data_IF_757552136028
#
_entry.id   IF_757552136028
#
_cell.length_a   1.000
_cell.length_b   1.000
_cell.length_c   1.000
_cell.angle_alpha   90.00
_cell.angle_beta   90.00
_cell.angle_gamma   90.00
#
_symmetry.space_group_name_H-M   'P 1'
#
loop_
_entity.id
_entity.type
_entity.pdbx_description
1 polymer ?
#
# COMPACT_ATOMS: atom_id res chain seq x y z
N UNK A 1 26.34 -20.79 -19.00
CA UNK A 1 26.40 -22.61 -19.03
C UNK A 1 26.24 -22.23 -17.49
N UNK A 2 26.11 -23.53 -16.53
CA UNK A 2 25.21 -23.59 -15.21
C UNK A 2 26.50 -25.13 -14.94
N UNK A 3 27.50 -25.10 -13.72
CA UNK A 3 27.39 -26.51 -13.48
C UNK A 3 27.20 -27.11 -12.39
N UNK A 4 26.43 -27.64 -11.84
CA UNK A 4 25.13 -28.54 -11.16
C UNK A 4 23.65 -28.64 -11.37
N UNK A 5 23.26 -29.25 -10.71
CA UNK A 5 21.91 -29.75 -11.13
C UNK A 5 21.07 -29.56 -9.98
N UNK A 6 21.17 -28.91 -8.91
CA UNK A 6 20.64 -28.80 -7.44
C UNK A 6 19.73 -27.52 -7.32
N UNK A 7 18.79 -27.24 -6.06
CA UNK A 7 18.55 -25.82 -5.97
C UNK A 7 18.93 -24.94 -5.98
N UNK A 8 20.46 -24.92 -5.70
CA UNK A 8 20.96 -23.38 -5.87
C UNK A 8 21.42 -23.73 -7.37
N UNK A 9 21.63 -24.25 -8.25
CA UNK A 9 21.51 -24.25 -9.54
C UNK A 9 20.46 -23.71 -10.31
N UNK A 10 19.22 -24.08 -9.75
CA UNK A 10 17.64 -23.70 -10.56
C UNK A 10 17.37 -22.20 -9.78
N UNK A 11 17.70 -21.79 -8.46
CA UNK A 11 17.51 -20.50 -8.44
C UNK A 11 18.32 -19.13 -9.63
N UNK A 12 19.86 -20.09 -9.38
CA UNK A 12 20.62 -18.94 -10.64
C UNK A 12 20.04 -19.01 -11.89
N UNK A 13 20.07 -20.10 -12.48
CA UNK A 13 19.14 -20.18 -14.01
C UNK A 13 17.67 -19.29 -14.27
N UNK A 14 17.43 -19.52 -13.00
CA UNK A 14 15.81 -18.71 -13.27
C UNK A 14 16.04 -17.04 -13.69
N UNK A 15 17.13 -16.35 -13.00
CA UNK A 15 17.24 -14.76 -13.27
C UNK A 15 17.87 -15.02 -14.59
N UNK A 16 18.40 -15.98 -15.03
CA UNK A 16 19.22 -15.62 -16.62
C UNK A 16 18.79 -16.34 -17.49
N UNK A 17 17.15 -17.00 -16.96
CA UNK A 17 16.19 -17.64 -18.03
C UNK A 17 15.05 -16.79 -18.32
N UNK A 18 15.24 -15.85 -17.22
CA UNK A 18 14.21 -14.31 -17.26
C UNK A 18 14.71 -13.06 -17.77
N UNK A 19 16.18 -13.33 -18.14
CA UNK A 19 16.82 -12.61 -19.37
C UNK A 19 17.15 -12.97 -20.65
N UNK A 20 16.49 -13.97 -20.91
CA UNK A 20 16.43 -14.65 -22.09
C UNK A 20 17.76 -15.29 -22.30
N UNK A 21 18.46 -16.10 -21.56
CA UNK A 21 19.59 -16.71 -21.83
C UNK A 21 19.60 -18.14 -22.66
N UNK A 22 20.21 -18.53 -23.62
CA UNK A 22 20.36 -19.65 -23.91
C UNK A 22 21.24 -20.49 -22.81
N UNK A 23 20.62 -21.60 -22.17
CA UNK A 23 20.83 -22.03 -20.64
C UNK A 23 21.28 -23.41 -20.78
N UNK A 24 22.67 -23.79 -21.13
CA UNK A 24 23.17 -25.13 -20.64
C UNK A 24 23.33 -25.38 -19.46
N UNK A 25 22.69 -26.51 -19.07
CA UNK A 25 23.25 -27.16 -17.70
C UNK A 25 24.23 -28.59 -17.87
N UNK A 26 25.55 -28.41 -17.30
CA UNK A 26 26.22 -30.20 -16.77
C UNK A 26 25.96 -30.26 -15.28
N UNK A 27 25.60 -31.61 -15.23
CA UNK A 27 25.16 -32.45 -14.23
C UNK A 27 25.13 -33.94 -14.44
N UNK A 28 25.44 -34.73 -13.86
CA UNK A 28 25.38 -36.00 -13.68
C UNK A 28 23.87 -35.99 -13.65
N UNK A 29 23.50 -35.36 -12.23
CA UNK A 29 21.99 -35.64 -11.93
C UNK A 29 21.25 -34.28 -11.85
N UNK A 30 19.64 -34.38 -12.29
CA UNK A 30 19.51 -33.57 -12.04
C UNK A 30 18.23 -32.68 -10.46
N UNK A 31 17.62 -32.13 -10.21
CA UNK A 31 16.59 -31.81 -9.21
C UNK A 31 15.30 -32.16 -10.23
N UNK A 32 14.22 -32.54 -8.92
CA UNK A 32 13.19 -32.52 -9.91
C UNK A 32 12.85 -31.71 -10.88
N UNK A 33 12.52 -30.19 -10.44
CA UNK A 33 12.31 -28.90 -10.76
C UNK A 33 12.96 -28.48 -12.41
N UNK A 34 14.44 -29.26 -11.88
CA UNK A 34 15.51 -29.05 -13.28
C UNK A 34 14.84 -29.90 -14.00
N UNK A 35 14.73 -30.97 -13.87
CA UNK A 35 14.08 -32.02 -14.74
C UNK A 35 12.93 -31.58 -15.99
N UNK A 36 11.76 -31.05 -15.01
CA UNK A 36 10.57 -30.18 -15.56
C UNK A 36 10.93 -29.11 -16.30
N UNK A 37 11.80 -28.03 -16.10
CA UNK A 37 12.48 -27.15 -17.05
C UNK A 37 13.65 -27.65 -18.11
N UNK A 38 13.80 -28.78 -18.07
CA UNK A 38 14.34 -29.26 -19.31
C UNK A 38 13.42 -29.95 -20.18
N UNK A 39 12.60 -30.70 -19.57
CA UNK A 39 11.39 -30.98 -20.64
C UNK A 39 10.63 -30.32 -21.04
N UNK A 40 10.07 -29.45 -21.08
CA UNK A 40 9.93 -28.19 -21.48
C UNK A 40 10.55 -27.03 -22.08
N UNK A 41 11.45 -28.04 -22.99
CA UNK A 41 12.62 -27.18 -23.62
C UNK A 41 13.54 -26.10 -23.29
N UNK A 42 13.33 -25.64 -22.12
CA UNK A 42 13.59 -24.28 -21.66
C UNK A 42 15.33 -24.25 -21.12
N UNK A 43 15.89 -25.28 -21.10
CA UNK A 43 17.06 -25.51 -20.58
C UNK A 43 17.59 -26.52 -21.22
N UNK A 44 19.06 -26.45 -21.88
CA UNK A 44 20.11 -27.38 -22.81
C UNK A 44 20.39 -28.61 -21.14
N UNK A 45 20.06 -29.74 -21.30
CA UNK A 45 20.99 -30.98 -20.27
C UNK A 45 22.35 -31.50 -20.97
N UNK A 46 23.29 -31.48 -20.32
CA UNK A 46 24.07 -32.63 -20.75
C UNK A 46 24.39 -33.34 -19.39
N UNK A 47 24.01 -34.45 -19.38
CA UNK A 47 24.12 -35.88 -18.35
C UNK A 47 25.50 -35.97 -18.12
N UNK A 48 26.57 -35.31 -17.39
CA UNK A 48 27.83 -35.68 -17.65
C UNK A 48 28.44 -34.81 -16.39
N UNK A 49 29.80 -35.26 -15.94
CA UNK A 49 30.96 -34.41 -15.40
C UNK A 49 31.29 -33.25 -15.94
N UNK A 50 31.75 -32.19 -15.31
CA UNK A 50 31.89 -31.37 -15.88
C UNK A 50 33.59 -31.50 -16.33
N UNK A 51 33.85 -31.06 -17.54
CA UNK A 51 35.12 -31.21 -18.35
C UNK A 51 35.52 -29.99 -19.12
N UNK A 52 36.91 -29.78 -19.40
CA UNK A 52 37.47 -28.70 -20.12
C UNK A 52 36.63 -28.06 -21.11
N UNK A 53 36.09 -29.37 -21.77
CA UNK A 53 35.44 -29.10 -23.61
C UNK A 53 34.05 -28.35 -23.36
N UNK A 54 33.31 -28.45 -22.13
CA UNK A 54 32.33 -27.89 -21.76
C UNK A 54 32.14 -26.20 -22.03
N UNK A 55 32.91 -25.39 -21.36
CA UNK A 55 33.45 -24.16 -21.49
C UNK A 55 33.44 -23.60 -22.52
N UNK A 56 33.72 -24.34 -23.77
CA UNK A 56 33.63 -23.63 -25.12
C UNK A 56 32.72 -22.93 -25.76
N UNK A 57 32.41 -22.20 -26.00
CA UNK A 57 32.01 -20.72 -27.30
C UNK A 57 30.49 -20.50 -25.79
N UNK A 58 31.30 -20.38 -24.68
CA UNK A 58 29.97 -20.16 -23.47
C UNK A 58 30.67 -18.53 -23.11
N UNK A 59 29.56 -17.83 -22.77
CA UNK A 59 29.75 -16.06 -22.22
C UNK A 59 30.26 -15.73 -21.12
N UNK A 60 29.18 -17.02 -19.96
CA UNK A 60 29.24 -17.07 -18.78
C UNK A 60 28.88 -18.16 -17.80
N UNK A 61 29.57 -18.23 -17.08
CA UNK A 61 29.54 -19.43 -16.04
C UNK A 61 29.12 -19.44 -14.74
N UNK A 62 28.02 -20.64 -14.17
CA UNK A 62 28.19 -20.48 -12.75
C UNK A 62 28.25 -22.23 -12.51
N UNK A 63 28.92 -22.07 -11.60
CA UNK A 63 29.63 -23.37 -10.70
C UNK A 63 28.42 -23.57 -9.18
N UNK A 64 27.54 -24.34 -9.13
CA UNK A 64 26.94 -24.63 -8.56
C UNK A 64 26.82 -25.97 -7.80
N UNK A 65 27.89 -26.80 -7.61
CA UNK A 65 28.07 -27.77 -6.94
C UNK A 65 28.13 -27.65 -5.43
N UNK A 66 28.03 -29.26 -4.58
CA UNK A 66 28.27 -29.01 -3.85
C UNK A 66 29.79 -29.29 -3.53
N UNK A 67 30.55 -30.06 -4.44
CA UNK A 67 32.17 -30.24 -4.53
C UNK A 67 33.05 -29.01 -4.86
N UNK A 68 33.63 -28.38 -3.75
CA UNK A 68 34.80 -28.08 -4.18
C UNK A 68 35.26 -27.43 -5.22
N UNK A 69 36.14 -29.16 -5.28
CA UNK A 69 37.15 -29.12 -6.21
C UNK A 69 36.84 -29.33 -7.58
N UNK A 70 35.74 -28.76 -7.63
CA UNK A 70 35.07 -29.07 -9.26
C UNK A 70 34.69 -27.75 -9.11
N UNK A 71 33.91 -26.98 -8.87
CA UNK A 71 33.86 -25.56 -8.60
C UNK A 71 34.90 -24.55 -8.98
N UNK A 72 35.84 -24.91 -8.16
CA UNK A 72 37.76 -24.52 -8.29
C UNK A 72 38.25 -25.15 -9.72
N UNK A 73 37.82 -26.18 -10.55
CA UNK A 73 38.11 -26.64 -11.45
C UNK A 73 37.49 -25.81 -12.56
N UNK A 74 36.11 -25.67 -12.58
CA UNK A 74 35.53 -24.20 -13.23
C UNK A 74 35.74 -23.14 -13.82
N UNK A 75 36.55 -22.96 -12.41
CA UNK A 75 36.66 -21.02 -12.11
C UNK A 75 37.96 -21.50 -12.57
N UNK A 76 39.10 -22.42 -12.74
CA UNK A 76 40.36 -22.41 -13.32
C UNK A 76 40.37 -22.23 -14.60
N UNK A 77 39.58 -23.25 -15.48
CA UNK A 77 39.46 -23.02 -16.61
C UNK A 77 38.83 -21.59 -17.71
N UNK A 78 37.43 -21.30 -16.76
CA UNK A 78 37.04 -20.24 -16.99
C UNK A 78 37.90 -18.81 -17.35
N UNK A 79 38.83 -19.14 -16.14
CA UNK A 79 39.91 -17.94 -16.21
C UNK A 79 40.66 -17.98 -17.15
N UNK A 80 41.57 -19.04 -17.55
CA UNK A 80 42.06 -19.41 -18.25
C UNK A 80 42.03 -18.89 -19.46
N UNK A 81 40.41 -19.38 -19.88
CA UNK A 81 39.35 -18.78 -21.43
C UNK A 81 39.07 -17.43 -21.46
N UNK A 82 38.81 -16.40 -20.29
CA UNK A 82 38.54 -15.13 -20.33
C UNK A 82 37.41 -15.38 -20.15
N UNK A 83 36.21 -16.14 -19.44
CA UNK A 83 35.14 -16.63 -19.47
C UNK A 83 34.39 -16.21 -18.17
N UNK A 84 33.20 -14.85 -18.03
CA UNK A 84 33.06 -14.58 -16.65
C UNK A 84 32.50 -16.09 -16.01
N UNK A 85 32.81 -15.78 -14.80
CA UNK A 85 32.78 -16.89 -14.17
C UNK A 85 32.00 -16.42 -12.77
N UNK A 86 31.31 -17.12 -11.83
CA UNK A 86 30.94 -17.32 -10.70
C UNK A 86 30.57 -18.63 -9.75
N UNK A 87 32.01 -19.18 -8.99
CA UNK A 87 31.49 -19.86 -7.98
C UNK A 87 30.38 -19.45 -6.68
N UNK A 88 29.52 -20.45 -6.39
CA UNK A 88 28.19 -20.32 -5.26
C UNK A 88 28.74 -20.25 -4.29
N UNK A 89 28.84 -18.91 -3.61
CA UNK A 89 29.31 -18.77 -2.06
C UNK A 89 30.70 -19.30 -1.64
N UNK A 90 31.66 -18.47 -2.62
CA UNK A 90 33.10 -18.70 -2.46
C UNK A 90 33.23 -17.40 -3.62
N UNK A 91 33.56 -15.98 -2.69
CA UNK A 91 34.03 -14.93 -3.65
C UNK A 91 35.58 -15.06 -4.09
N UNK A 92 36.14 -15.65 -3.74
CA UNK A 92 37.73 -15.84 -4.00
C UNK A 92 37.98 -16.44 -5.69
N UNK A 93 36.69 -17.20 -6.13
CA UNK A 93 36.99 -17.92 -6.91
C UNK A 93 35.82 -17.30 -8.06
N UNK A 94 35.54 -16.19 -7.80
CA UNK A 94 33.92 -15.31 -8.53
C UNK A 94 34.59 -14.23 -9.25
N UNK A 95 34.30 -13.85 -10.73
CA UNK A 95 34.43 -12.77 -10.90
C UNK A 95 33.36 -11.79 -11.30
N UNK A 96 32.44 -12.58 -10.47
CA UNK A 96 31.13 -11.59 -10.77
C UNK A 96 30.08 -12.27 -9.67
N UNK A 97 29.67 -11.51 -9.10
CA UNK A 97 28.07 -11.60 -7.91
C UNK A 97 26.94 -11.29 -8.70
N UNK A 98 26.08 -12.51 -8.16
CA UNK A 98 24.67 -11.75 -8.24
C UNK A 98 24.12 -11.03 -7.26
N UNK A 99 23.50 -9.88 -7.63
CA UNK A 99 22.88 -9.05 -6.78
C UNK A 99 21.99 -9.23 -5.84
N UNK A 100 21.02 -8.90 -5.18
CA UNK A 100 19.75 -8.89 -4.70
C UNK A 100 19.12 -8.06 -5.76
N UNK A 101 18.31 -8.41 -6.52
CA UNK A 101 17.29 -7.43 -7.40
C UNK A 101 16.09 -7.51 -6.79
N UNK A 102 15.81 -5.73 -7.15
CA UNK A 102 14.44 -5.53 -7.38
C UNK A 102 14.04 -5.07 -8.90
N UNK A 103 13.23 -5.88 -9.60
CA UNK A 103 12.67 -6.29 -10.80
C UNK A 103 11.15 -5.07 -10.92
N UNK A 104 11.65 -4.10 -11.75
CA UNK A 104 10.80 -3.38 -12.21
C UNK A 104 10.58 -3.03 -13.97
N UNK A 105 11.12 -3.79 -14.42
CA UNK A 105 11.64 -4.03 -16.01
C UNK A 105 10.49 -3.05 -16.77
N UNK A 106 11.23 -1.99 -17.79
CA UNK A 106 12.73 -1.94 -17.87
C UNK A 106 13.62 -1.50 -16.72
N UNK A 107 13.33 -0.79 -15.56
CA UNK A 107 14.00 -0.44 -14.47
C UNK A 107 14.31 -1.50 -13.76
N UNK A 108 15.53 -1.78 -13.39
CA UNK A 108 16.24 -2.58 -12.45
C UNK A 108 16.86 -1.47 -11.37
N UNK A 109 16.87 -2.27 -10.34
CA UNK A 109 17.34 -2.04 -8.62
C UNK A 109 18.19 -3.12 -8.41
N UNK A 110 19.65 -2.99 -8.37
CA UNK A 110 20.87 -4.00 -7.96
C UNK A 110 21.33 -3.31 -6.88
N UNK A 111 21.35 -4.35 -5.58
CA UNK A 111 22.20 -4.39 -4.33
C UNK A 111 23.01 -5.38 -3.94
N UNK A 112 24.63 -4.87 -3.76
CA UNK A 112 25.50 -5.79 -3.53
C UNK A 112 26.21 -5.49 -2.59
N UNK A 113 26.54 -6.52 -1.53
CA UNK A 113 27.45 -6.27 -0.41
C UNK A 113 29.12 -6.54 -0.69
N UNK A 114 29.21 -6.49 -1.94
CA UNK A 114 30.68 -7.28 -2.07
C UNK A 114 30.79 -8.69 -1.90
N UNK A 115 29.41 -9.21 -1.66
CA UNK A 115 29.75 -10.46 -0.85
C UNK A 115 29.66 -11.63 0.45
N UNK A 116 29.78 -9.96 1.46
CA UNK A 116 30.09 -9.93 2.47
C UNK A 116 29.32 -10.21 3.45
N UNK A 117 27.38 -9.56 3.21
CA UNK A 117 26.68 -9.59 4.42
C UNK A 117 25.71 -9.98 3.28
N UNK A 118 25.19 -11.47 2.53
CA UNK A 118 24.33 -10.97 1.92
C UNK A 118 22.43 -11.07 2.83
N UNK A 119 22.85 -11.52 3.87
CA UNK A 119 21.63 -10.81 4.37
C UNK A 119 21.33 -9.51 4.59
N UNK A 120 22.21 -8.58 4.78
CA UNK A 120 21.97 -7.29 4.80
C UNK A 120 21.29 -6.85 3.18
N UNK A 121 21.83 -7.15 2.03
CA UNK A 121 21.20 -7.09 0.71
C UNK A 121 20.05 -7.93 0.46
N UNK A 122 19.55 -8.76 1.28
CA UNK A 122 17.73 -9.21 0.91
C UNK A 122 17.19 -8.51 2.29
N UNK A 123 17.33 -8.25 3.10
CA UNK A 123 16.92 -7.22 3.94
C UNK A 123 16.61 -5.52 3.49
N UNK A 124 17.89 -5.37 2.39
CA UNK A 124 17.25 -3.78 2.09
C UNK A 124 16.58 -4.35 0.61
N UNK A 125 16.64 -4.90 0.15
CA UNK A 125 15.81 -5.28 -0.90
C UNK A 125 14.43 -5.40 -0.72
N UNK A 126 14.08 -6.48 0.65
CA UNK A 126 12.52 -6.29 0.72
C UNK A 126 11.82 -5.15 1.15
N UNK A 127 13.09 -3.91 1.97
CA UNK A 127 12.36 -2.53 2.16
C UNK A 127 12.09 -1.77 0.80
N UNK A 128 13.00 -2.31 -0.33
CA UNK A 128 12.81 -1.59 -1.07
C UNK A 128 11.99 -2.15 -2.32
N UNK A 129 11.56 -3.15 -2.03
CA UNK A 129 10.24 -3.83 -2.90
C UNK A 129 8.65 -3.36 -2.22
N UNK A 130 8.73 -3.05 -1.25
CA UNK A 130 7.95 -2.02 -0.71
C UNK A 130 7.48 -0.95 -0.83
N UNK A 131 8.67 -0.10 -0.90
CA UNK A 131 9.23 1.58 -1.09
C UNK A 131 9.02 1.90 -2.82
N UNK A 132 8.96 0.56 -3.86
CA UNK A 132 9.10 0.75 -5.03
C UNK A 132 8.00 -0.31 -6.01
N UNK A 133 6.77 0.51 -6.29
CA UNK A 133 5.74 -0.05 -6.96
C UNK A 133 6.15 -0.03 -8.21
N UNK A 134 5.37 -1.85 -8.84
CA UNK A 134 5.55 -1.98 -10.31
C UNK A 134 5.34 -0.85 -11.26
N UNK A 135 4.75 0.01 -11.22
CA UNK A 135 4.00 1.46 -12.11
C UNK A 135 5.51 2.09 -12.20
N UNK A 136 6.98 1.88 -11.81
CA UNK A 136 8.14 2.81 -12.16
C UNK A 136 8.33 2.01 -13.20
N UNK A 137 8.27 0.48 -13.64
CA UNK A 137 8.70 0.12 -15.10
C UNK A 137 7.41 0.35 -16.11
N UNK A 138 6.13 0.64 -15.41
CA UNK A 138 5.40 0.79 -16.80
C UNK A 138 5.33 2.34 -16.94
N UNK A 139 6.28 3.58 -15.92
CA UNK A 139 6.39 4.42 -16.42
C UNK A 139 7.64 4.76 -17.16
N UNK A 140 8.79 3.73 -16.98
CA UNK A 140 9.86 3.51 -17.87
C UNK A 140 10.11 3.47 -18.86
N UNK A 141 8.67 2.46 -19.31
CA UNK A 141 8.37 1.99 -20.43
C UNK A 141 7.83 3.19 -21.63
N UNK A 142 6.87 3.89 -20.55
CA UNK A 142 5.98 4.70 -21.44
C UNK A 142 7.23 5.91 -21.85
N UNK A 143 7.73 5.97 -21.13
CA UNK A 143 8.89 7.15 -21.44
C UNK A 143 9.76 6.80 -22.59
N UNK A 144 10.34 5.47 -22.87
CA UNK A 144 10.90 4.95 -23.89
C UNK A 144 10.33 5.39 -24.60
N UNK A 145 8.40 4.81 -24.70
CA UNK A 145 8.28 4.18 -26.01
C UNK A 145 8.09 6.16 -26.54
N UNK A 146 7.94 6.95 -25.84
CA UNK A 146 7.63 8.55 -26.32
C UNK A 146 9.11 9.39 -26.98
N UNK A 147 10.01 8.33 -25.95
CA UNK A 147 11.62 9.41 -26.36
C UNK A 147 11.99 9.50 -27.87
N UNK A 148 11.32 8.91 -29.09
CA UNK A 148 11.59 9.71 -30.21
C UNK A 148 10.59 10.91 -30.43
N UNK A 149 9.31 10.62 -30.21
CA UNK A 149 8.88 12.18 -30.40
C UNK A 149 9.54 13.21 -29.31
N UNK A 150 9.36 12.78 -27.85
CA UNK A 150 10.25 13.86 -27.50
C UNK A 150 11.82 14.53 -27.68
N UNK A 151 12.36 13.49 -28.63
CA UNK A 151 13.38 14.11 -29.44
C UNK A 151 12.81 15.11 -30.69
N UNK A 152 12.02 14.66 -30.96
CA UNK A 152 12.00 15.34 -32.22
C UNK A 152 11.11 17.08 -31.64
N UNK A 153 9.98 16.71 -30.69
CA UNK A 153 9.16 17.99 -30.07
C UNK A 153 10.10 18.75 -29.24
N UNK A 154 11.35 18.51 -28.21
CA UNK A 154 12.05 19.21 -28.02
C UNK A 154 13.39 18.66 -28.20
N UNK A 155 14.57 19.24 -29.11
CA UNK A 155 15.49 18.88 -29.88
C UNK A 155 16.47 19.68 -28.97
N UNK A 156 16.28 20.58 -27.88
CA UNK A 156 17.37 20.74 -26.59
C UNK A 156 17.33 19.71 -25.92
N UNK A 157 18.15 19.33 -25.29
CA UNK A 157 18.48 18.32 -23.79
C UNK A 157 18.45 18.81 -22.66
N UNK A 158 18.70 19.92 -22.30
CA UNK A 158 17.91 20.96 -21.13
C UNK A 158 16.31 20.75 -21.36
N UNK A 159 15.97 21.29 -22.43
CA UNK A 159 14.13 21.07 -22.47
C UNK A 159 13.36 19.87 -22.05
N UNK A 160 14.09 18.71 -22.95
CA UNK A 160 13.93 17.51 -22.37
C UNK A 160 13.94 17.47 -21.03
N UNK A 161 15.22 17.75 -20.56
CA UNK A 161 15.55 17.26 -18.69
C UNK A 161 14.26 17.93 -17.88
N UNK A 162 14.07 19.33 -18.67
CA UNK A 162 12.88 19.78 -17.54
C UNK A 162 11.51 19.21 -17.90
N UNK A 163 11.53 19.01 -18.89
CA UNK A 163 9.62 18.60 -19.61
C UNK A 163 10.48 16.73 -18.76
N UNK A 164 11.00 16.28 -18.66
CA UNK A 164 11.10 15.12 -17.59
C UNK A 164 10.73 15.32 -16.70
N UNK A 165 11.43 15.94 -15.72
CA UNK A 165 11.83 16.74 -14.25
C UNK A 165 10.30 16.80 -14.01
N UNK A 166 9.76 17.54 -14.51
CA UNK A 166 8.05 18.17 -14.19
C UNK A 166 7.18 17.25 -14.34
N UNK A 167 7.37 16.03 -15.75
CA UNK A 167 6.92 14.81 -15.24
C UNK A 167 6.75 14.26 -14.39
N UNK A 168 8.06 14.12 -13.44
CA UNK A 168 8.38 13.48 -12.50
C UNK A 168 7.60 13.78 -11.27
N UNK A 169 7.35 15.08 -11.31
CA UNK A 169 6.94 15.54 -9.93
C UNK A 169 5.39 16.13 -10.55
N UNK A 170 5.14 15.95 -11.40
CA UNK A 170 3.39 15.95 -11.57
C UNK A 170 2.79 15.04 -11.25
N UNK A 171 1.16 14.83 -11.65
CA UNK A 171 0.30 13.50 -11.43
C UNK A 171 0.75 12.78 -12.10
N UNK A 172 1.43 12.73 -13.06
CA UNK A 172 1.44 11.27 -14.45
C UNK A 172 1.86 10.00 -13.92
N UNK A 173 3.08 10.32 -12.97
CA UNK A 173 3.03 9.12 -12.00
C UNK A 173 2.24 8.53 -11.25
N UNK A 174 1.72 8.78 -10.50
CA UNK A 174 0.60 8.74 -9.82
C UNK A 174 -0.53 8.18 -11.25
N UNK A 175 -0.99 8.56 -11.90
CA UNK A 175 -2.02 7.62 -12.71
C UNK A 175 -1.35 6.57 -13.85
N UNK A 176 -0.12 6.47 -13.70
CA UNK A 176 0.62 5.13 -14.32
C UNK A 176 0.32 4.28 -12.57
N UNK A 177 0.88 4.55 -11.58
CA UNK A 177 0.54 3.63 -10.59
C UNK A 177 -0.96 3.22 -10.36
N UNK A 178 -1.82 4.42 -10.61
CA UNK A 178 -3.22 3.73 -10.04
C UNK A 178 -3.95 2.87 -11.30
N UNK A 179 -2.95 2.61 -12.49
CA UNK A 179 -2.96 2.05 -13.52
C UNK A 179 -3.86 2.44 -14.81
N UNK A 180 -3.69 3.83 -14.59
CA UNK A 180 -4.30 4.44 -15.59
C UNK A 180 -3.37 4.97 -16.97
N UNK A 181 -2.19 4.03 -17.51
CA UNK A 181 -1.13 4.54 -18.26
C UNK A 181 -1.72 4.94 -19.56
N UNK A 182 -2.89 4.34 -20.13
CA UNK A 182 -3.11 5.00 -21.40
C UNK A 182 -3.62 6.46 -21.19
N UNK A 183 -4.35 6.76 -20.16
CA UNK A 183 -4.53 8.34 -20.17
C UNK A 183 -3.38 9.40 -19.35
N UNK A 184 -2.42 8.55 -18.90
CA UNK A 184 -1.01 9.28 -18.86
C UNK A 184 -0.22 9.39 -20.07
N UNK A 185 -0.01 8.35 -21.03
CA UNK A 185 0.04 8.28 -22.00
C UNK A 185 -0.35 9.89 -23.06
N UNK A 186 -2.33 9.29 -23.68
CA UNK A 186 -2.75 10.79 -23.60
C UNK A 186 -1.83 11.81 -23.45
N UNK A 187 -2.20 12.31 -22.28
CA UNK A 187 -1.40 13.35 -21.67
C UNK A 187 -0.10 13.78 -21.85
N UNK A 188 0.78 12.67 -21.57
CA UNK A 188 2.62 13.35 -22.54
C UNK A 188 2.18 13.51 -23.81
N UNK A 189 1.53 12.79 -24.42
CA UNK A 189 1.62 12.86 -26.10
C UNK A 189 1.20 14.31 -26.24
N UNK A 190 -0.33 14.49 -25.87
CA UNK A 190 -0.89 16.07 -25.99
C UNK A 190 0.59 16.95 -25.29
N UNK A 191 1.12 17.05 -24.33
CA UNK A 191 1.86 17.92 -23.99
C UNK A 191 2.99 18.23 -24.90
N UNK A 192 3.75 17.26 -25.23
CA UNK A 192 5.14 17.10 -26.17
C UNK A 192 4.80 17.92 -27.31
N UNK A 193 3.16 17.36 -27.75
CA UNK A 193 3.06 17.88 -29.22
C UNK A 193 2.47 19.50 -29.31
N UNK A 194 2.41 20.06 -28.16
CA UNK A 194 1.33 21.36 -28.21
C UNK A 194 2.66 22.37 -27.32
N UNK A 195 4.09 21.44 -26.38
CA UNK A 195 4.94 22.06 -25.97
C UNK A 195 4.61 23.08 -24.90
N UNK A 196 3.60 22.26 -24.07
CA UNK A 196 3.26 23.00 -23.17
C UNK A 196 3.61 21.33 -21.73
N UNK A 197 3.92 22.35 -20.61
CA UNK A 197 4.13 21.32 -19.77
C UNK A 197 3.04 20.83 -19.04
N UNK A 198 3.51 19.45 -18.40
CA UNK A 198 2.04 18.77 -17.89
C UNK A 198 1.72 19.51 -16.90
N UNK A 199 0.04 19.62 -16.58
CA UNK A 199 -0.55 19.76 -15.56
C UNK A 199 -0.37 19.08 -14.01
N UNK A 200 0.32 20.53 -13.23
CA UNK A 200 1.36 20.03 -12.12
C UNK A 200 0.43 20.02 -10.58
N UNK A 201 -1.00 20.65 -11.03
CA UNK A 201 -1.88 20.68 -9.86
C UNK A 201 -2.67 19.01 -10.12
N UNK A 202 -3.03 18.81 -8.51
CA UNK A 202 -3.83 17.68 -8.61
C UNK A 202 -4.64 17.50 -7.01
N UNK A 203 -5.33 16.81 -6.99
CA UNK A 203 -5.83 16.55 -5.26
C UNK A 203 -5.64 15.06 -4.38
N UNK A 204 -5.41 14.82 -4.03
CA UNK A 204 -5.13 13.63 -3.37
C UNK A 204 -6.05 12.83 -2.00
N UNK A 205 -7.36 12.27 -2.13
CA UNK A 205 -8.27 12.40 -1.18
C UNK A 205 -8.11 11.31 -0.37
N UNK A 206 -6.96 10.92 1.04
CA UNK A 206 -6.38 9.52 1.48
C UNK A 206 -6.75 9.58 2.41
N UNK A 207 -7.08 8.15 2.91
CA UNK A 207 -7.50 7.82 4.42
C UNK A 207 -6.10 7.13 5.04
N UNK A 208 -6.17 8.34 6.41
CA UNK A 208 -5.38 8.31 7.37
C UNK A 208 -4.94 6.65 7.97
N UNK A 209 -6.09 6.15 7.67
CA UNK A 209 -6.77 4.93 8.80
C UNK A 209 -7.23 4.90 10.14
N UNK A 210 -7.11 4.35 10.73
CA UNK A 210 -7.48 4.33 12.20
C UNK A 210 -6.71 4.59 13.72
N UNK A 211 -5.41 5.29 13.14
CA UNK A 211 -4.64 5.98 14.05
C UNK A 211 -3.34 5.78 14.13
N UNK A 212 -2.51 4.07 14.10
CA UNK A 212 -1.74 3.49 14.13
C UNK A 212 -0.76 3.59 12.59
N UNK A 213 0.14 4.73 12.64
CA UNK A 213 0.73 4.94 11.23
C UNK A 213 1.46 3.45 10.74
N UNK A 214 1.19 2.59 11.32
CA UNK A 214 1.58 1.47 10.40
C UNK A 214 0.55 0.68 9.72
N UNK A 215 -0.65 1.46 9.92
CA UNK A 215 -1.67 0.44 8.82
C UNK A 215 -1.64 1.62 7.79
N UNK A 216 -0.99 2.86 7.51
CA UNK A 216 -1.21 3.45 6.42
C UNK A 216 -0.82 2.38 4.73
N UNK A 217 -1.72 2.92 4.18
CA UNK A 217 -1.29 2.01 2.65
C UNK A 217 0.35 2.55 1.82
N UNK A 218 0.72 1.80 1.66
CA UNK A 218 2.08 2.33 0.94
C UNK A 218 2.01 3.91 -0.01
N UNK A 219 0.60 3.44 -0.15
CA UNK A 219 0.62 4.70 -1.25
C UNK A 219 -0.11 5.72 -0.46
N UNK A 220 -0.21 5.42 0.48
CA UNK A 220 -0.88 7.33 1.23
C UNK A 220 0.48 7.11 1.49
N UNK A 221 1.68 6.90 1.99
CA UNK A 221 3.03 7.19 2.45
C UNK A 221 3.36 8.11 1.25
N UNK A 222 3.70 7.50 0.36
CA UNK A 222 4.29 8.12 -0.44
C UNK A 222 3.82 9.51 -1.15
N UNK A 223 2.34 9.49 -1.14
CA UNK A 223 1.79 10.59 -1.53
C UNK A 223 2.04 11.62 -0.25
N UNK A 224 1.71 11.48 0.91
CA UNK A 224 2.50 11.81 1.80
C UNK A 224 3.66 12.58 1.94
N UNK A 225 4.84 12.38 1.12
CA UNK A 225 6.33 12.40 1.01
C UNK A 225 6.54 13.04 0.31
N UNK A 226 5.46 13.38 -0.35
CA UNK A 226 5.42 14.41 -2.23
C UNK A 226 4.60 15.81 -2.16
N UNK A 227 3.23 15.89 -1.07
CA UNK A 227 2.34 16.43 -1.02
C UNK A 227 3.40 17.82 -1.21
N UNK A 228 2.78 19.16 -1.43
CA UNK A 228 2.86 20.72 -1.12
C UNK A 228 2.59 20.86 -0.43
N UNK A 229 1.07 20.90 -0.21
CA UNK A 229 -0.12 21.15 1.08
C UNK A 229 -0.49 20.12 1.28
N UNK A 230 -0.73 19.98 2.92
CA UNK A 230 -1.74 19.01 4.01
C UNK A 230 -2.29 19.20 4.05
N UNK A 231 -4.01 19.26 3.93
CA UNK A 231 -4.96 19.80 4.45
C UNK A 231 -5.84 18.35 5.35
N UNK A 232 -5.52 18.73 6.52
CA UNK A 232 -6.12 18.05 7.42
C UNK A 232 -6.78 18.23 8.50
N UNK A 233 -7.95 17.26 9.16
CA UNK A 233 -8.47 17.57 10.72
C UNK A 233 -7.88 16.63 11.54
N UNK A 234 -8.47 16.56 12.71
CA UNK A 234 -8.23 16.28 14.17
C UNK A 234 -8.31 14.53 14.38
N UNK A 235 -8.69 13.97 12.92
CA UNK A 235 -8.89 12.61 13.29
C UNK A 235 -7.68 11.93 13.03
N UNK A 236 -6.74 12.47 12.15
CA UNK A 236 -5.58 12.54 11.96
C UNK A 236 -4.47 12.29 12.87
N UNK A 237 -3.87 11.46 13.45
CA UNK A 237 -2.76 11.78 14.57
C UNK A 237 -1.69 12.39 14.27
N UNK A 238 -0.80 12.71 15.56
CA UNK A 238 0.62 13.34 14.92
C UNK A 238 1.13 12.17 14.49
N UNK A 239 1.61 11.31 14.75
CA UNK A 239 2.59 10.21 14.51
C UNK A 239 2.19 9.98 12.99
N UNK A 240 1.00 10.47 12.56
CA UNK A 240 0.52 10.27 11.39
C UNK A 240 1.90 11.31 10.29
N UNK A 241 1.00 12.39 11.06
CA UNK A 241 1.22 13.86 11.00
C UNK A 241 2.80 13.58 10.32
N UNK A 242 3.58 13.14 11.48
CA UNK A 242 5.04 13.33 11.53
C UNK A 242 5.93 12.89 10.11
N UNK A 243 4.64 12.02 9.79
CA UNK A 243 5.65 11.30 8.07
C UNK A 243 4.95 11.68 7.13
N UNK A 244 4.84 13.44 7.28
CA UNK A 244 4.45 14.22 6.10
C UNK A 244 5.70 14.85 5.47
N UNK A 245 6.38 15.20 4.30
CA UNK A 245 7.48 15.81 4.19
C UNK A 245 7.43 16.78 5.06
N UNK A 246 8.65 17.21 5.21
CA UNK A 246 9.08 18.81 6.33
C UNK A 246 8.57 19.82 5.72
N UNK A 247 8.93 20.24 4.43
CA UNK A 247 8.59 21.34 4.11
C UNK A 247 7.27 21.66 3.33
N UNK A 248 6.36 20.58 3.55
CA UNK A 248 4.88 20.36 2.71
C UNK A 248 4.43 21.91 4.12
N UNK A 249 3.26 22.56 3.08
CA UNK A 249 2.56 23.60 4.00
C UNK A 249 1.56 22.41 4.56
N UNK A 250 1.21 23.00 5.65
CA UNK A 250 0.08 22.36 6.71
C UNK A 250 -1.36 23.09 7.28
N UNK A 251 -2.54 22.46 6.79
CA UNK A 251 -3.31 23.60 6.69
C UNK A 251 -4.24 22.63 7.63
N UNK A 252 -4.62 23.07 8.84
CA UNK A 252 -5.86 22.55 9.52
C UNK A 252 -7.11 22.76 9.15
N UNK A 253 -8.10 21.94 8.75
CA UNK A 253 -9.66 22.32 8.54
C UNK A 253 -10.58 21.48 9.73
N UNK A 254 -10.21 21.32 10.90
CA UNK A 254 -10.77 20.92 12.13
C UNK A 254 -11.41 21.68 12.82
N UNK A 255 -12.50 21.24 13.86
CA UNK A 255 -12.88 22.34 15.11
C UNK A 255 -11.89 22.66 15.73
N UNK A 256 -11.52 23.84 15.80
CA UNK A 256 -10.24 24.48 17.01
C UNK A 256 -11.56 24.86 18.36
N UNK A 257 -11.02 24.30 19.62
CA UNK A 257 -11.33 24.73 20.86
C UNK A 257 -12.42 26.59 20.81
N UNK A 258 -11.83 27.28 19.88
CA UNK A 258 -11.91 28.90 19.97
C UNK A 258 -12.53 29.42 18.59
N UNK A 259 -12.67 28.49 17.89
CA UNK A 259 -12.96 28.87 16.62
C UNK A 259 -14.04 27.69 15.64
N UNK A 260 -15.03 28.41 15.06
CA UNK A 260 -16.22 27.54 13.91
C UNK A 260 -15.31 26.58 13.26
N UNK A 261 -15.46 24.91 13.01
CA UNK A 261 -14.97 24.45 11.49
C UNK A 261 -15.01 25.17 10.27
N UNK A 262 -14.28 25.10 9.56
CA UNK A 262 -14.72 25.26 8.32
C UNK A 262 -15.49 24.83 7.54
N UNK A 263 -16.94 25.20 7.14
CA UNK A 263 -17.93 24.70 6.57
C UNK A 263 -17.32 23.90 5.38
N UNK A 264 -18.02 23.02 5.26
CA UNK A 264 -17.66 21.78 4.04
C UNK A 264 -17.25 22.62 2.88
N UNK A 265 -18.43 23.27 2.30
CA UNK A 265 -17.90 24.03 1.21
C UNK A 265 -16.76 24.83 0.80
N UNK A 266 -16.27 25.82 2.01
CA UNK A 266 -15.15 26.24 1.98
C UNK A 266 -13.84 25.39 1.97
N UNK A 267 -14.22 24.20 2.60
CA UNK A 267 -13.15 23.21 2.52
C UNK A 267 -12.63 22.59 0.81
N UNK A 268 -14.33 22.03 0.44
CA UNK A 268 -13.74 21.85 -1.42
C UNK A 268 -13.60 23.21 -1.77
N UNK A 269 -13.69 24.07 -1.95
CA UNK A 269 -13.24 25.65 -2.35
C UNK A 269 -11.96 25.77 -2.46
N UNK A 270 -11.18 25.67 -0.91
CA UNK A 270 -9.91 25.60 -1.13
C UNK A 270 -8.77 24.77 -1.47
N UNK A 271 -9.58 23.34 -1.43
CA UNK A 271 -8.90 21.94 -2.29
C UNK A 271 -8.68 22.70 -3.68
N UNK A 272 -9.72 23.07 -4.43
CA UNK A 272 -9.93 23.59 -6.04
C UNK A 272 -8.85 24.75 -6.49
N UNK A 273 -8.94 25.82 -5.33
CA UNK A 273 -7.93 26.57 -5.79
C UNK A 273 -6.34 26.32 -4.87
N UNK A 274 -6.04 25.76 -4.19
CA UNK A 274 -4.94 25.27 -4.35
C UNK A 274 -4.27 24.33 -5.35
N UNK A 275 -5.07 23.61 -5.68
CA UNK A 275 -4.83 22.81 -7.33
C UNK A 275 -4.51 23.20 -8.33
N UNK A 276 -5.55 24.70 -8.45
CA UNK A 276 -5.52 25.68 -9.91
C UNK A 276 -3.95 26.39 -9.84
N UNK A 277 -3.41 26.50 -8.61
CA UNK A 277 -1.97 27.21 -8.19
C UNK A 277 -1.17 25.98 -8.68
N UNK A 278 -1.35 25.08 -9.26
CA UNK A 278 -0.51 24.05 -9.20
C UNK A 278 0.37 23.46 -8.23
N UNK A 279 -0.19 23.08 -6.97
CA UNK A 279 0.01 22.30 -5.60
C UNK A 279 -0.66 20.82 -6.36
N UNK A 280 0.42 20.05 -5.29
CA UNK A 280 0.02 18.85 -5.04
C UNK A 280 -0.85 18.87 -3.99
N UNK A 281 -1.91 18.46 -3.70
CA UNK A 281 -2.69 18.78 -2.36
C UNK A 281 -2.96 17.72 -1.87
N UNK A 282 -2.62 17.13 -0.84
CA UNK A 282 -3.37 16.24 0.18
C UNK A 282 -4.48 16.25 1.24
N UNK A 283 -5.41 15.74 0.41
CA UNK A 283 -6.21 15.48 1.69
C UNK A 283 -6.39 14.76 2.47
N UNK A 284 -5.65 14.63 3.91
CA UNK A 284 -5.64 13.37 4.67
C UNK A 284 -6.91 13.58 5.68
N UNK A 285 -7.78 12.31 5.78
CA UNK A 285 -8.82 12.24 6.87
C UNK A 285 -8.68 10.85 7.18
N UNK A 286 -8.92 10.72 8.61
CA UNK A 286 -8.96 10.23 9.97
C UNK A 286 -10.30 8.55 8.95
N UNK A 287 -9.39 7.06 9.26
CA UNK A 287 -10.00 5.99 8.55
C UNK A 287 -10.01 6.01 6.94
N UNK A 288 -11.06 5.94 6.30
CA UNK A 288 -11.56 5.68 4.96
C UNK A 288 -11.94 6.94 4.82
N UNK A 289 -11.80 7.52 3.29
CA UNK A 289 -12.35 8.86 3.17
C UNK A 289 -14.00 8.89 2.80
N UNK A 290 -14.36 7.57 2.17
CA UNK A 290 -15.97 6.86 1.36
C UNK A 290 -16.79 6.48 2.77
N UNK A 291 -15.85 6.30 4.02
CA UNK A 291 -17.03 5.51 5.01
C UNK A 291 -17.26 6.69 5.98
N UNK A 292 -18.61 7.02 6.46
CA UNK A 292 -18.33 8.06 7.15
C UNK A 292 -17.94 9.70 6.96
N UNK A 293 -16.88 9.71 5.89
CA UNK A 293 -15.59 10.73 5.98
C UNK A 293 -16.36 11.70 4.72
N UNK A 294 -17.36 11.59 4.35
CA UNK A 294 -18.13 12.84 3.09
C UNK A 294 -17.03 13.31 1.91
N UNK A 295 -15.60 12.37 1.67
CA UNK A 295 -15.18 11.96 0.95
C UNK A 295 -15.49 11.87 -0.77
N UNK A 296 -17.58 11.71 -0.63
CA UNK A 296 -17.91 12.14 -2.16
C UNK A 296 -18.32 13.76 -2.27
N UNK A 297 -18.42 14.13 -1.47
CA UNK A 297 -18.94 15.69 -1.62
C UNK A 297 -17.94 16.49 -1.98
N UNK A 298 -16.41 16.14 -1.29
CA UNK A 298 -15.00 16.88 -1.78
C UNK A 298 -14.81 16.33 -3.59
N UNK A 299 -14.96 15.32 -4.12
CA UNK A 299 -14.62 14.73 -5.16
C UNK A 299 -15.56 15.23 -6.52
N UNK A 300 -16.58 15.85 -5.85
CA UNK A 300 -18.14 16.30 -6.42
C UNK A 300 -17.63 17.70 -7.37
N UNK A 301 -17.21 18.28 -5.98
CA UNK A 301 -16.44 19.93 -6.08
C UNK A 301 -15.30 19.99 -7.50
N UNK A 302 -14.52 18.80 -6.97
CA UNK A 302 -12.80 18.67 -7.98
C UNK A 302 -13.46 18.68 -9.34
N UNK A 303 -14.15 17.41 -9.50
CA UNK A 303 -14.66 16.86 -10.61
C UNK A 303 -15.20 17.60 -11.65
N UNK A 304 -16.27 18.32 -10.87
CA UNK A 304 -16.79 19.73 -11.59
C UNK A 304 -16.16 21.08 -11.95
N UNK A 305 -14.86 21.20 -11.11
CA UNK A 305 -13.99 22.44 -11.44
C UNK A 305 -12.87 21.46 -12.66
N UNK A 306 -12.62 20.31 -13.16
CA UNK A 306 -12.45 19.68 -13.87
C UNK A 306 -10.32 19.22 -13.30
N UNK A 307 -10.72 19.51 -11.92
CA UNK A 307 -9.20 19.25 -11.65
C UNK A 307 -8.88 17.63 -11.04
N UNK A 308 -7.79 17.63 -11.39
CA UNK A 308 -7.38 15.85 -11.29
C UNK A 308 -7.03 15.72 -9.89
N UNK A 309 -7.54 14.60 -9.71
CA UNK A 309 -7.70 13.97 -8.24
C UNK A 309 -7.71 12.31 -8.62
N UNK A 310 -7.26 11.70 -7.18
CA UNK A 310 -7.13 10.42 -6.73
C UNK A 310 -7.98 9.96 -5.66
N UNK A 311 -8.67 9.11 -5.18
CA UNK A 311 -8.76 8.72 -3.69
C UNK A 311 -7.90 7.57 -3.03
N UNK A 312 -7.43 7.56 -2.23
CA UNK A 312 -6.63 6.56 -1.83
C UNK A 312 -7.33 6.21 -0.34
N UNK A 313 -7.93 4.65 -0.08
CA UNK A 313 -8.52 4.22 0.85
C UNK A 313 -7.71 4.14 1.49
N UNK A 314 -8.34 3.84 2.85
CA UNK A 314 -7.66 3.93 4.31
C UNK A 314 -8.63 2.67 5.23
N UNK A 315 -7.52 1.93 5.89
CA UNK A 315 -8.46 1.12 6.99
C UNK A 315 -9.62 1.57 7.85
N UNK A 316 -10.53 1.81 7.67
CA UNK A 316 -11.86 2.20 8.32
C UNK A 316 -11.82 2.05 9.50
N UNK A 317 -12.22 2.93 10.34
CA UNK A 317 -12.51 2.69 11.66
C UNK A 317 -13.00 1.21 12.47
N UNK A 318 -14.23 0.87 11.84
CA UNK A 318 -14.29 -0.07 12.10
C UNK A 318 -13.62 -1.76 12.06
N UNK A 319 -12.64 -1.82 10.98
CA UNK A 319 -11.93 -2.33 10.52
C UNK A 319 -10.81 -2.42 11.92
N UNK A 320 -10.15 -1.65 11.76
CA UNK A 320 -9.22 -1.43 12.96
C UNK A 320 -9.04 -1.38 13.98
N UNK A 321 -10.56 -0.75 14.73
CA UNK A 321 -11.17 -1.47 15.99
C UNK A 321 -11.60 -2.72 16.46
N UNK A 322 -12.22 -3.42 15.40
CA UNK A 322 -12.25 -4.75 15.31
C UNK A 322 -10.88 -5.71 15.69
N UNK A 323 -10.19 -5.79 14.43
CA UNK A 323 -8.96 -5.70 14.90
C UNK A 323 -7.83 -6.51 16.14
N UNK A 324 -7.90 -5.07 16.64
CA UNK A 324 -7.14 -4.35 17.42
C UNK A 324 -8.10 -4.84 18.82
N UNK A 325 -9.17 -5.34 18.97
CA UNK A 325 -10.07 -5.38 20.12
C UNK A 325 -10.34 -6.94 20.36
N UNK A 326 -9.82 -7.59 19.01
CA UNK A 326 -9.87 -9.01 19.21
C UNK A 326 -11.57 -9.68 18.75
N UNK A 327 -12.38 -8.61 18.09
CA UNK A 327 -13.72 -8.66 17.85
C UNK A 327 -13.88 -9.24 16.18
N UNK A 328 -13.54 -10.02 15.72
CA UNK A 328 -14.55 -9.93 14.61
C UNK A 328 -16.11 -9.59 13.94
N UNK A 329 -15.80 -8.78 12.94
CA UNK A 329 -17.00 -8.44 12.75
C UNK A 329 -18.07 -9.21 12.08
N UNK A 330 -17.46 -10.54 11.40
CA UNK A 330 -18.46 -11.23 10.99
C UNK A 330 -17.69 -12.56 11.72
N UNK A 331 -18.75 -13.63 12.18
CA UNK A 331 -18.38 -15.26 11.95
C UNK A 331 -19.26 -15.90 12.14
N UNK A 332 -18.71 -17.12 11.49
CA UNK A 332 -19.91 -18.43 11.36
C UNK A 332 -21.01 -18.92 12.27
N UNK A 333 -20.56 -18.70 13.43
CA UNK A 333 -21.39 -18.67 14.98
C UNK A 333 -22.19 -17.66 14.97
N UNK A 334 -22.11 -16.28 14.93
CA UNK A 334 -22.54 -15.32 15.58
C UNK A 334 -22.74 -14.51 15.10
N UNK A 335 -22.70 -13.87 13.66
CA UNK A 335 -22.48 -12.79 12.63
C UNK A 335 -22.31 -13.30 11.25
N UNK A 336 -23.28 -13.36 10.26
CA UNK A 336 -23.23 -13.73 9.04
C UNK A 336 -23.01 -12.18 8.45
N UNK A 337 -23.41 -10.86 8.89
CA UNK A 337 -23.21 -10.05 8.06
C UNK A 337 -23.20 -8.55 9.29
N UNK A 338 -22.62 -7.54 8.82
CA UNK A 338 -22.09 -6.41 9.30
C UNK A 338 -22.80 -5.24 8.65
N UNK A 339 -23.64 -4.32 9.19
CA UNK A 339 -23.95 -3.04 9.06
C UNK A 339 -23.28 -2.13 10.01
N UNK A 340 -22.75 -1.18 8.88
CA UNK A 340 -21.95 0.29 9.52
C UNK A 340 -23.82 1.10 9.66
N UNK A 341 -23.56 1.63 10.64
CA UNK A 341 -24.37 3.24 10.57
C UNK A 341 -23.91 4.43 11.46
N UNK A 342 -24.41 5.55 11.02
CA UNK A 342 -23.53 6.96 11.76
C UNK A 342 -24.92 6.86 13.08
N UNK A 343 -24.39 7.64 14.20
CA UNK A 343 -24.82 7.95 15.49
C UNK A 343 -25.03 9.88 15.11
N UNK A 344 -24.50 10.31 14.32
CA UNK A 344 -24.59 11.68 14.34
C UNK A 344 -25.84 11.89 13.00
N UNK A 345 -26.20 13.26 14.24
CA UNK A 345 -27.46 13.83 13.07
C UNK A 345 -27.52 14.55 11.76
N UNK A 346 -28.43 14.63 10.99
CA UNK A 346 -27.96 15.64 9.73
C UNK A 346 -28.75 16.84 11.06
N UNK A 347 -28.33 17.80 10.51
CA UNK A 347 -28.59 19.07 10.72
C UNK A 347 -29.89 19.52 10.41
N UNK A 348 -31.06 19.26 10.39
CA UNK A 348 -32.39 20.07 9.59
C UNK A 348 -33.05 20.93 10.71
N UNK A 349 -33.63 22.03 10.43
CA UNK A 349 -34.01 23.07 10.95
C UNK A 349 -35.34 22.71 11.86
N UNK A 350 -35.74 21.51 11.44
CA UNK A 350 -37.47 20.87 11.79
C UNK A 350 -37.72 20.13 12.62
N UNK A 351 -37.12 19.15 13.21
CA UNK A 351 -36.79 18.18 13.95
C UNK A 351 -35.58 17.83 14.76
N UNK A 352 -35.72 18.55 16.26
CA UNK A 352 -34.21 18.65 17.34
C UNK A 352 -33.87 17.35 17.13
N UNK A 353 -34.75 16.45 17.34
CA UNK A 353 -33.90 15.40 18.46
C UNK A 353 -33.99 13.90 18.26
N UNK A 354 -34.69 13.07 16.93
CA UNK A 354 -34.59 12.16 16.04
C UNK A 354 -33.55 11.57 15.00
N UNK A 355 -32.60 10.51 15.41
CA UNK A 355 -31.55 9.95 14.50
C UNK A 355 -32.57 8.92 13.88
N UNK A 356 -32.43 9.38 12.54
CA UNK A 356 -33.06 8.78 11.66
C UNK A 356 -32.60 7.31 10.63
N UNK A 357 -32.66 6.23 11.33
CA UNK A 357 -31.81 4.97 11.24
C UNK A 357 -33.38 4.12 10.94
N UNK A 358 -33.14 2.97 9.82
CA UNK A 358 -34.13 2.15 9.83
C UNK A 358 -34.09 1.11 10.82
N UNK A 359 -34.22 1.41 12.10
CA UNK A 359 -34.20 0.55 13.30
C UNK A 359 -34.76 -0.92 13.59
N UNK A 360 -35.89 -1.48 12.10
CA UNK A 360 -36.39 -2.84 12.29
C UNK A 360 -35.02 -3.71 11.76
N UNK A 361 -34.59 -2.77 10.99
CA UNK A 361 -33.26 -3.57 10.08
C UNK A 361 -31.96 -3.76 10.93
N UNK A 362 -32.36 -3.64 12.04
CA UNK A 362 -31.07 -3.32 13.11
C UNK A 362 -30.94 -4.33 14.03
N UNK A 363 -32.15 -4.73 14.21
CA UNK A 363 -32.34 -6.02 15.13
C UNK A 363 -32.17 -7.50 15.33
N UNK A 364 -31.37 -7.93 13.70
CA UNK A 364 -31.55 -8.92 14.09
C UNK A 364 -29.83 -9.65 14.70
N UNK A 365 -29.96 -10.95 15.19
CA UNK A 365 -29.14 -11.25 16.34
C UNK A 365 -28.11 -12.07 15.34
N UNK A 366 -27.94 -12.39 14.59
CA UNK A 366 -27.28 -12.60 13.45
C UNK A 366 -26.66 -11.48 12.58
N UNK A 367 -26.62 -10.80 12.97
CA UNK A 367 -26.11 -9.10 12.36
C UNK A 367 -25.28 -8.23 13.18
N UNK A 368 -24.07 -8.45 13.22
CA UNK A 368 -22.82 -7.12 13.82
C UNK A 368 -23.76 -5.51 13.41
N UNK A 369 -23.81 -4.67 14.15
CA UNK A 369 -23.78 -3.59 14.00
C UNK A 369 -22.96 -2.34 14.49
N UNK A 370 -22.43 -1.91 13.82
CA UNK A 370 -21.40 -0.85 14.14
C UNK A 370 -21.96 0.91 14.00
N UNK A 371 -21.30 1.68 15.16
CA UNK A 371 -22.19 2.93 15.13
C UNK A 371 -21.14 3.68 15.00
N UNK A 372 -20.60 4.31 14.31
CA UNK A 372 -19.90 5.48 13.91
C UNK A 372 -20.61 6.89 14.20
N UNK A 373 -19.33 7.74 15.41
CA UNK A 373 -20.02 8.89 16.07
C UNK A 373 -21.60 8.87 17.01
N UNK A 374 -21.82 7.60 17.73
CA UNK A 374 -22.57 7.47 18.35
C UNK A 374 -22.03 7.30 19.92
N UNK A 375 -21.56 7.34 20.45
CA UNK A 375 -21.11 7.86 22.02
C UNK A 375 -21.91 9.00 22.42
N UNK A 376 -22.17 10.19 22.11
CA UNK A 376 -23.20 10.69 22.19
C UNK A 376 -24.70 10.52 22.03
N UNK A 377 -24.75 9.81 21.66
CA UNK A 377 -26.30 9.27 21.41
C UNK A 377 -26.53 7.38 21.76
N UNK A 378 -25.69 7.11 22.38
CA UNK A 378 -25.13 5.44 22.84
C UNK A 378 -26.61 5.52 24.03
N UNK A 379 -27.15 5.84 24.67
CA UNK A 379 -28.38 5.80 25.31
C UNK A 379 -29.65 5.72 24.37
N UNK A 380 -29.85 6.30 23.75
CA UNK A 380 -30.91 6.34 22.54
C UNK A 380 -30.65 5.36 21.65
N UNK A 381 -29.65 5.45 21.45
CA UNK A 381 -29.98 3.81 20.31
C UNK A 381 -29.54 2.88 20.78
N UNK A 382 -29.37 2.09 21.99
CA UNK A 382 -29.56 1.29 23.27
C UNK A 382 -31.05 1.24 22.95
N UNK A 383 -31.70 2.00 23.92
CA UNK A 383 -32.95 2.52 23.65
C UNK A 383 -34.18 2.03 22.55
N UNK A 384 -33.51 2.62 21.31
CA UNK A 384 -34.21 2.03 19.76
C UNK A 384 -34.06 0.77 19.59
N UNK A 385 -33.19 0.39 20.01
CA UNK A 385 -32.38 -1.13 19.18
C UNK A 385 -34.02 -1.61 20.08
N UNK A 386 -33.85 -2.10 21.44
CA UNK A 386 -34.28 -2.81 22.81
C UNK A 386 -35.84 -2.37 21.98
N UNK A 387 -36.35 -0.99 21.63
CA UNK A 387 -37.75 -1.19 21.74
C UNK A 387 -38.05 -1.77 20.38
N UNK A 388 -37.37 -1.99 19.16
CA UNK A 388 -37.79 -2.96 18.26
C UNK A 388 -37.56 -4.46 18.06
N UNK A 389 -37.09 -4.73 19.40
CA UNK A 389 -36.90 -5.84 19.57
C UNK A 389 -35.56 -6.95 19.81
N UNK A 390 -34.56 -6.25 19.79
CA UNK A 390 -33.03 -6.41 19.98
C UNK A 390 -33.34 -6.60 21.31
N UNK A 391 -32.65 -8.15 21.82
CA UNK A 391 -32.40 -8.04 23.38
C UNK A 391 -31.53 -6.97 24.06
N UNK A 392 -31.80 -6.75 25.71
CA UNK A 392 -31.55 -6.17 26.04
C UNK A 392 -29.79 -6.17 26.51
N UNK A 393 -29.86 -7.65 26.99
CA UNK A 393 -28.30 -8.55 27.37
C UNK A 393 -27.76 -8.27 25.84
N UNK A 394 -27.98 -7.48 24.48
CA UNK A 394 -27.05 -7.77 23.77
C UNK A 394 -25.48 -6.58 24.01
N UNK A 395 -24.60 -7.93 23.97
CA UNK A 395 -23.37 -7.35 24.16
C UNK A 395 -22.80 -6.14 23.11
N UNK A 396 -22.01 -5.60 24.03
CA UNK A 396 -21.69 -3.60 23.11
C UNK A 396 -19.79 -3.83 23.40
N UNK A 397 -19.33 -3.44 22.58
CA UNK A 397 -17.85 -3.15 22.78
C UNK A 397 -17.64 -1.96 22.52
N UNK A 398 -17.46 -1.15 23.39
CA UNK A 398 -17.26 0.64 23.02
C UNK A 398 -15.63 0.69 23.29
N UNK A 399 -15.30 0.91 21.73
CA UNK A 399 -13.46 1.29 21.82
C UNK A 399 -13.26 2.60 21.18
N UNK A 400 -12.56 3.49 22.16
CA UNK A 400 -11.76 4.45 22.36
C UNK A 400 -10.81 4.79 21.66
N UNK A 401 -10.17 5.63 21.00
CA UNK A 401 -8.81 5.48 20.26
C UNK A 401 -8.26 4.15 19.57
N UNK A 402 -8.83 3.54 18.74
CA UNK A 402 -8.58 2.49 18.52
C UNK A 402 -7.34 2.42 17.78
N UNK A 403 -6.32 1.45 17.99
CA UNK A 403 -5.36 1.09 17.29
C UNK A 403 -3.96 1.51 17.62
N UNK A 404 -4.28 2.82 18.71
CA UNK A 404 -3.42 3.58 19.13
C UNK A 404 -2.67 3.04 20.70
N UNK A 405 -1.68 3.79 21.53
CA UNK A 405 -1.45 2.80 22.34
C UNK A 405 -2.32 3.51 23.61
N UNK A 406 -3.06 4.61 23.45
CA UNK A 406 -4.10 4.97 24.34
C UNK A 406 -5.72 4.08 23.97
N UNK A 407 -5.51 3.16 23.14
CA UNK A 407 -6.62 2.33 23.07
C UNK A 407 -7.20 2.07 24.24
N UNK A 408 -8.50 2.39 24.66
CA UNK A 408 -9.58 1.27 25.55
C UNK A 408 -10.84 0.35 24.77
N UNK A 409 -10.91 -0.45 25.58
CA UNK A 409 -12.10 -1.47 25.28
C UNK A 409 -12.87 -1.63 26.31
N UNK A 410 -14.24 -1.25 26.37
CA UNK A 410 -15.67 -1.00 27.37
C UNK A 410 -16.33 -2.38 26.86
N UNK A 411 -16.64 -3.20 27.48
CA UNK A 411 -17.94 -4.40 27.37
C UNK A 411 -18.71 -3.37 28.45
N UNK A 412 -19.96 -3.77 27.38
CA UNK A 412 -21.53 -3.40 28.09
C UNK A 412 -22.58 -4.29 27.48
N UNK A 413 -23.47 -4.54 28.20
CA UNK A 413 -24.59 -4.64 27.10
C UNK A 413 -25.53 -3.58 26.33
N UNK A 414 -26.74 -3.58 26.01
CA UNK A 414 -27.77 -2.52 25.64
C UNK A 414 -28.27 -1.98 26.78
N UNK A 415 -28.93 -2.79 27.82
CA UNK A 415 -29.56 -2.07 28.80
C UNK A 415 -28.51 -1.17 29.76
N UNK A 416 -27.05 -1.42 29.76
CA UNK A 416 -26.17 -0.68 30.71
C UNK A 416 -25.32 0.49 29.77
N UNK A 417 -25.32 0.45 28.56
CA UNK A 417 -24.26 1.11 27.73
C UNK A 417 -24.05 2.86 28.07
N UNK A 418 -25.62 3.43 28.12
CA UNK A 418 -24.78 4.92 28.38
C UNK A 418 -24.44 4.81 30.31
N UNK A 419 -24.77 4.22 30.81
CA UNK A 419 -23.90 3.68 32.14
C UNK A 419 -22.77 3.60 32.27
N UNK A 420 -22.44 2.89 31.39
CA UNK A 420 -20.72 1.97 31.50
C UNK A 420 -20.05 2.88 30.35
N UNK A 421 -20.65 4.22 29.32
CA UNK A 421 -19.98 5.06 28.83
C UNK A 421 -19.62 6.70 29.85
N UNK A 422 -20.35 6.59 30.94
CA UNK A 422 -20.38 7.45 31.67
C UNK A 422 -19.62 7.04 32.87
N UNK A 423 -19.56 6.34 33.12
CA UNK A 423 -18.08 5.56 34.15
C UNK A 423 -16.99 5.27 33.87
N UNK A 424 -16.84 5.11 32.65
CA UNK A 424 -15.51 5.17 31.90
C UNK A 424 -15.09 6.25 31.58
N UNK A 425 -16.15 7.39 31.35
CA UNK A 425 -15.30 8.33 30.64
C UNK A 425 -15.20 8.60 29.38
N UNK A 426 -16.04 8.08 28.65
CA UNK A 426 -15.33 7.52 27.14
C UNK A 426 -15.82 8.69 26.85
N UNK A 427 -14.54 9.72 25.80
CA UNK A 427 -14.68 10.17 25.19
C UNK A 427 -14.38 9.94 22.77
N UNK A 428 -14.80 11.07 22.44
CA UNK A 428 -14.57 10.94 20.90
C UNK A 428 -13.31 11.18 20.53
N UNK A 429 -12.32 10.08 19.78
CA UNK A 429 -13.08 9.10 18.71
C UNK A 429 -13.06 8.34 19.44
N UNK A 430 -14.80 7.34 19.08
CA UNK A 430 -14.30 6.30 19.77
C UNK A 430 -15.94 5.69 18.90
N UNK A 431 -15.84 4.35 18.89
CA UNK A 431 -16.81 3.22 18.18
C UNK A 431 -17.80 2.01 18.72
N UNK A 432 -18.79 2.04 18.64
CA UNK A 432 -19.58 1.33 18.83
C UNK A 432 -19.48 -0.20 18.23
N UNK A 433 -19.62 -1.71 19.03
CA UNK A 433 -19.59 -2.68 18.02
C UNK A 433 -20.83 -3.48 19.16
N UNK A 434 -21.79 -3.76 17.94
CA UNK A 434 -23.45 -4.49 18.68
C UNK A 434 -23.41 -5.89 18.17
N UNK A 435 -23.38 -7.16 19.14
CA UNK A 435 -23.90 -8.20 18.80
C UNK A 435 -22.97 -9.23 19.34
N UNK A 436 -23.16 -10.23 19.38
CA UNK A 436 -22.36 -11.76 19.59
C UNK A 436 -21.10 -11.98 19.50
N UNK A 437 -20.64 -11.21 18.21
CA UNK A 437 -19.31 -11.13 18.18
C UNK A 437 -18.49 -10.48 19.11
N UNK A 438 -18.93 -9.88 19.97
CA UNK A 438 -18.46 -9.03 21.35
C UNK A 438 -17.89 -9.94 22.28
N UNK A 439 -18.86 -11.27 22.41
CA UNK A 439 -18.13 -12.45 23.59
C UNK A 439 -16.82 -13.33 23.40
N UNK A 440 -15.99 -13.02 21.57
CA UNK A 440 -14.91 -13.23 20.91
C UNK A 440 -13.97 -12.67 21.77
N UNK A 441 -14.10 -11.09 22.71
CA UNK A 441 -13.42 -10.38 23.04
C UNK A 441 -12.29 -11.12 23.80
N UNK A 442 -12.83 -11.52 24.79
CA UNK A 442 -11.61 -12.19 26.16
C UNK A 442 -11.09 -13.20 25.70
N UNK A 443 -11.56 -14.09 24.09
CA UNK A 443 -10.60 -14.91 24.01
C UNK A 443 -9.21 -14.58 22.78
N UNK A 444 -9.88 -13.32 22.01
CA UNK A 444 -9.08 -13.57 21.14
C UNK A 444 -8.19 -11.92 20.64
N UNK A 445 -8.46 -11.51 22.35
CA UNK A 445 -7.34 -10.20 22.54
C UNK A 445 -6.04 -10.08 22.59
N UNK A 446 -5.40 -10.40 21.66
CA UNK A 446 -4.17 -10.40 21.59
C UNK A 446 -2.97 -9.09 21.71
N UNK A 447 -3.85 -8.12 22.17
CA UNK A 447 -2.68 -7.41 22.62
C UNK A 447 -2.91 -6.86 24.41
N UNK A 448 -3.30 -7.95 25.00
CA UNK A 448 -3.49 -8.07 26.58
C UNK A 448 -2.43 -10.01 26.46
N UNK A 449 -2.54 -10.60 25.41
CA UNK A 449 -1.66 -11.53 25.84
C UNK A 449 0.13 -11.39 25.66
#
# INVERSE_FOLDING_TARGET
>A
MIVGGGDIAVRKMRLLASAGADITVVSPVLCDEMREMVKHGKVHWRPAEFSLSHIAGQRLVIAATDHASVNQAVFAACEAAGILVNSVDDPAHSRFITPAIVDRAPLTIALSTGGGVPVLARHLRAQLEAMIPHGWGDLAKLGSDLRVLAKEKLPDTAARREFWENVLAGPIPDQVFSGQVETARIALTEALEKGQQPIRGAVYLVGSGPGNPDLLTFRALRLMQQADVVVYDNLVSKEIMELVRRDAERIYVGKKASNHALPQEEINLLLVRLAQEGKKVLRLKGGDPFIFGRGGEEIAELAAAEIAFEVVPGITSAAGASCYAGIPLTHRDYAQSVTFVTGHRRATESDADKLELDWARLVNPSETVVVYMGVAQAGYIAEQLIAHGRSADTPVAIIERATTPQQRVVIANLSNLAEQISAAQIKPPALLIIGDVVKLHEQLNWRQL
#
